data_IF_144467712963
#
_entry.id   IF_144467712963
#
_cell.length_a   1.000
_cell.length_b   1.000
_cell.length_c   1.000
_cell.angle_alpha   90.00
_cell.angle_beta   90.00
_cell.angle_gamma   90.00
#
_symmetry.space_group_name_H-M   'P 1'
#
loop_
_entity.id
_entity.type
_entity.pdbx_description
1 polymer ?
#
# COMPACT_ATOMS: atom_id res chain seq x y z
N UNK A 1 32.68 -57.50 25.99
CA UNK A 1 31.92 -56.47 26.72
C UNK A 1 31.07 -56.40 25.10
N UNK A 2 29.66 -57.16 25.29
CA UNK A 2 29.07 -57.02 23.60
C UNK A 2 28.24 -55.52 23.80
N UNK A 3 28.19 -54.73 23.00
CA UNK A 3 27.59 -53.34 22.89
C UNK A 3 26.76 -53.54 22.51
N UNK A 4 25.41 -53.41 23.28
CA UNK A 4 24.09 -53.22 22.97
C UNK A 4 23.61 -52.45 21.97
N UNK A 5 22.83 -52.83 20.67
CA UNK A 5 23.31 -52.32 19.87
C UNK A 5 21.47 -51.90 19.37
N UNK A 6 20.59 -52.26 19.86
CA UNK A 6 19.50 -51.65 19.94
C UNK A 6 19.05 -50.10 19.98
N UNK A 7 19.86 -49.94 21.30
CA UNK A 7 19.38 -47.85 21.49
C UNK A 7 19.71 -47.24 20.22
N UNK A 8 21.37 -48.01 19.64
CA UNK A 8 21.59 -47.12 18.54
C UNK A 8 21.14 -47.29 17.37
N UNK A 9 20.23 -48.38 17.18
CA UNK A 9 19.18 -48.27 16.06
C UNK A 9 17.73 -48.26 16.08
N UNK A 10 17.44 -47.81 17.30
CA UNK A 10 16.51 -47.08 17.54
C UNK A 10 16.74 -45.63 17.41
N UNK A 11 18.06 -44.78 17.77
CA UNK A 11 18.28 -43.79 17.68
C UNK A 11 18.28 -43.58 15.89
N UNK A 12 18.93 -43.78 15.03
CA UNK A 12 19.15 -44.02 13.99
C UNK A 12 17.97 -44.50 13.39
N UNK A 13 16.90 -44.88 13.53
CA UNK A 13 15.40 -44.78 12.80
C UNK A 13 14.31 -43.37 13.09
N UNK A 14 15.20 -43.17 14.54
CA UNK A 14 14.56 -41.79 14.41
C UNK A 14 15.33 -40.42 14.11
N UNK A 15 16.04 -40.58 13.93
CA UNK A 15 17.20 -39.14 12.66
C UNK A 15 16.61 -39.76 11.60
N UNK A 16 16.50 -40.89 11.28
CA UNK A 16 15.80 -40.75 9.49
C UNK A 16 14.70 -40.95 9.27
N UNK A 17 13.73 -40.85 10.62
CA UNK A 17 12.24 -40.50 10.46
C UNK A 17 11.88 -38.91 10.46
N UNK A 18 12.87 -38.16 11.40
CA UNK A 18 13.27 -36.70 11.52
C UNK A 18 13.46 -36.17 10.56
N UNK A 19 14.42 -36.60 9.49
CA UNK A 19 15.02 -36.40 8.19
C UNK A 19 14.01 -36.16 7.01
N UNK A 20 13.19 -37.13 7.33
CA UNK A 20 12.39 -37.68 6.09
C UNK A 20 10.84 -36.53 6.52
N UNK A 21 10.65 -36.47 7.74
CA UNK A 21 9.72 -35.47 8.05
C UNK A 21 9.65 -34.45 7.42
N UNK A 22 11.45 -33.71 7.80
CA UNK A 22 11.55 -32.36 7.10
C UNK A 22 11.59 -32.50 5.53
N UNK A 23 12.30 -33.54 4.68
CA UNK A 23 12.48 -33.81 3.61
C UNK A 23 10.53 -33.53 3.15
N UNK A 24 10.03 -34.00 3.73
CA UNK A 24 8.38 -33.93 3.29
C UNK A 24 8.00 -32.43 3.12
N UNK A 25 7.99 -31.81 4.55
CA UNK A 25 7.63 -30.76 5.02
C UNK A 25 8.55 -29.25 4.47
N UNK A 26 9.45 -29.71 3.66
CA UNK A 26 9.96 -28.98 2.60
C UNK A 26 9.30 -28.69 1.23
N UNK A 27 9.05 -30.08 0.82
CA UNK A 27 8.51 -30.48 -0.63
C UNK A 27 7.02 -29.56 -0.61
N UNK A 28 6.36 -29.90 0.54
CA UNK A 28 4.72 -28.89 0.80
C UNK A 28 5.01 -27.40 0.60
N UNK A 29 6.28 -27.10 1.41
CA UNK A 29 6.17 -25.68 1.17
C UNK A 29 6.58 -25.44 -0.23
N UNK A 30 7.72 -25.70 -0.91
CA UNK A 30 7.89 -25.79 -2.08
C UNK A 30 6.59 -25.78 -3.70
N UNK A 31 5.73 -26.82 -3.50
CA UNK A 31 4.55 -27.32 -3.89
C UNK A 31 3.51 -25.89 -3.80
N UNK A 32 3.67 -25.47 -2.20
CA UNK A 32 2.70 -24.46 -1.91
C UNK A 32 2.61 -23.15 -2.56
N UNK A 33 4.02 -22.95 -2.78
CA UNK A 33 4.86 -21.57 -3.67
C UNK A 33 4.59 -21.54 -5.05
N UNK A 34 4.32 -22.97 -5.08
CA UNK A 34 4.29 -23.06 -6.95
C UNK A 34 3.32 -22.46 -7.67
N UNK A 35 3.01 -21.64 -8.48
CA UNK A 35 2.23 -21.25 -9.33
C UNK A 35 1.71 -19.86 -8.34
N UNK A 36 2.82 -18.98 -7.45
CA UNK A 36 2.02 -17.81 -6.76
C UNK A 36 3.19 -16.64 -7.48
N UNK A 37 3.03 -15.85 -7.73
CA UNK A 37 3.40 -14.43 -7.69
C UNK A 37 3.43 -13.41 -6.74
N UNK A 38 3.86 -12.47 -6.11
CA UNK A 38 4.32 -11.38 -5.61
C UNK A 38 4.48 -10.06 -6.34
N UNK A 39 3.62 -9.16 -6.00
CA UNK A 39 3.95 -8.28 -6.36
C UNK A 39 4.13 -6.97 -5.22
N UNK A 40 5.57 -6.33 -5.63
CA UNK A 40 6.70 -5.54 -4.23
C UNK A 40 6.45 -4.48 -4.76
N UNK A 41 6.16 -4.07 -3.91
CA UNK A 41 5.58 -1.85 -3.96
C UNK A 41 6.92 -1.58 -2.86
N UNK A 42 8.53 -0.74 -3.43
CA UNK A 42 9.68 -0.16 -2.51
C UNK A 42 9.31 0.99 -2.15
N UNK A 43 9.32 1.55 -1.63
CA UNK A 43 9.09 2.69 -1.53
C UNK A 43 10.20 3.98 -0.30
N UNK A 44 11.04 4.78 -0.87
CA UNK A 44 12.00 5.23 -0.13
C UNK A 44 10.80 6.98 -0.19
N UNK A 45 10.78 7.19 1.39
CA UNK A 45 10.28 8.66 2.01
C UNK A 45 11.38 9.82 2.06
N UNK A 46 11.07 11.03 1.11
CA UNK A 46 12.32 12.09 2.07
C UNK A 46 11.58 12.61 3.04
N UNK A 47 12.66 12.03 4.29
CA UNK A 47 11.61 12.63 5.73
C UNK A 47 12.07 14.26 5.49
N UNK A 48 13.21 14.67 4.95
CA UNK A 48 13.51 16.46 4.97
C UNK A 48 12.64 16.88 4.94
N UNK A 49 11.93 16.50 3.43
CA UNK A 49 10.44 17.41 2.78
C UNK A 49 9.65 17.04 4.21
N UNK A 50 9.37 15.77 4.54
CA UNK A 50 8.04 15.51 5.39
C UNK A 50 8.43 16.80 6.58
N UNK A 51 9.64 17.03 7.64
CA UNK A 51 9.94 17.83 8.33
C UNK A 51 9.88 19.10 8.20
N UNK A 52 9.97 19.02 6.84
CA UNK A 52 9.78 20.55 6.77
C UNK A 52 7.97 21.06 5.80
N UNK A 53 7.21 20.40 6.13
CA UNK A 53 5.98 20.32 6.01
C UNK A 53 5.52 20.92 7.24
N UNK A 54 4.39 21.52 7.57
CA UNK A 54 3.84 22.48 9.02
C UNK A 54 3.39 21.48 9.68
N UNK A 55 3.05 19.82 9.94
CA UNK A 55 2.76 19.21 10.50
C UNK A 55 4.20 18.29 11.22
N UNK A 56 4.86 17.93 10.17
CA UNK A 56 5.97 16.99 10.10
C UNK A 56 5.59 15.52 10.42
N UNK A 57 4.11 15.16 9.91
CA UNK A 57 3.42 14.14 10.09
C UNK A 57 4.12 13.49 8.54
N UNK A 58 4.08 12.02 8.57
CA UNK A 58 3.99 10.96 7.29
C UNK A 58 3.18 11.41 6.88
N UNK A 59 3.32 11.26 5.24
CA UNK A 59 2.12 11.31 4.23
C UNK A 59 1.01 9.99 4.58
N UNK A 60 0.05 10.39 3.55
CA UNK A 60 -1.10 9.46 3.93
C UNK A 60 -1.02 9.06 2.17
N UNK A 61 -1.38 7.46 2.11
CA UNK A 61 -1.31 6.88 0.89
C UNK A 61 -2.31 5.58 0.96
N UNK A 62 -2.90 5.23 -0.31
CA UNK A 62 -3.06 4.20 -0.64
C UNK A 62 -2.66 3.33 -2.32
N UNK A 63 -2.56 2.20 -2.28
CA UNK A 63 -1.99 1.49 -3.17
C UNK A 63 -3.55 0.48 -3.46
N UNK A 64 -3.56 0.94 -4.87
CA UNK A 64 -4.53 -0.32 -5.39
C UNK A 64 -3.89 -0.85 -6.52
N UNK A 65 -4.49 -2.20 -7.69
CA UNK A 65 -4.33 -2.73 -8.59
C UNK A 65 -5.94 -2.58 -9.71
N UNK A 66 -5.87 -2.27 -10.75
CA UNK A 66 -6.88 -2.03 -11.59
C UNK A 66 -6.65 -3.34 -12.82
N UNK A 67 -7.60 -4.11 -13.07
CA UNK A 67 -7.39 -5.12 -14.53
C UNK A 67 -7.73 -4.40 -15.44
N UNK A 68 -6.82 -4.47 -16.41
CA UNK A 68 -7.09 -3.47 -17.51
C UNK A 68 -7.88 -4.01 -17.89
N UNK A 69 -8.95 -5.04 -18.13
CA UNK A 69 -9.54 -5.22 -19.07
C UNK A 69 -11.02 -5.52 -18.44
N UNK A 70 -11.30 -6.23 -17.22
CA UNK A 70 -12.99 -5.94 -16.25
C UNK A 70 -12.55 -4.92 -15.69
N UNK A 71 -11.67 -3.84 -15.61
CA UNK A 71 -11.97 -2.56 -14.63
C UNK A 71 -11.77 -3.00 -13.03
N UNK A 72 -11.94 -4.07 -12.89
CA UNK A 72 -11.85 -4.64 -11.53
C UNK A 72 -10.90 -4.08 -10.66
N UNK A 73 -11.06 -3.39 -9.40
CA UNK A 73 -10.27 -3.08 -8.51
C UNK A 73 -10.00 -3.83 -7.16
N UNK A 74 -8.59 -3.58 -6.90
CA UNK A 74 -8.40 -4.57 -5.46
C UNK A 74 -7.31 -3.20 -4.96
N UNK A 75 -7.95 -2.70 -3.84
CA UNK A 75 -7.06 -2.68 -2.63
C UNK A 75 -6.03 -2.98 -2.10
N UNK A 76 -4.49 -2.33 -2.39
CA UNK A 76 -3.40 -3.12 -1.82
C UNK A 76 -3.30 -2.88 -0.50
N UNK A 77 -3.37 -1.76 -0.44
CA UNK A 77 -2.88 -1.13 0.81
C UNK A 77 -3.31 0.47 1.13
N UNK A 78 -3.67 0.85 1.90
CA UNK A 78 -4.03 2.25 2.58
C UNK A 78 -3.66 2.49 4.21
N UNK A 79 -3.06 4.26 4.30
CA UNK A 79 -2.92 4.11 5.28
C UNK A 79 -3.43 3.90 6.79
N UNK A 80 -3.83 4.11 7.50
CA UNK A 80 -4.95 3.55 9.00
C UNK A 80 -5.37 4.88 9.24
N UNK A 81 -5.21 5.85 9.18
CA UNK A 81 -5.95 7.30 9.15
C UNK A 81 -7.09 7.40 8.07
N UNK A 82 -6.50 7.17 6.71
CA UNK A 82 -7.38 7.25 5.97
C UNK A 82 -8.52 6.02 6.04
N UNK A 83 -7.97 4.69 6.36
CA UNK A 83 -8.85 3.68 6.70
C UNK A 83 -9.78 3.70 7.29
N UNK A 84 -9.33 4.55 8.93
CA UNK A 84 -10.10 4.24 10.05
C UNK A 84 -11.28 5.37 10.08
N UNK A 85 -10.90 6.44 8.98
CA UNK A 85 -11.06 7.77 8.99
C UNK A 85 -10.12 8.72 10.76
N UNK A 86 -10.12 8.24 11.03
CA UNK A 86 -9.29 8.71 12.35
C UNK A 86 -8.33 10.48 12.15
N UNK A 87 -8.75 11.04 12.08
CA UNK A 87 -8.59 12.45 11.66
C UNK A 87 -8.58 13.62 13.45
N UNK A 88 -6.98 13.65 13.51
CA UNK A 88 -7.20 14.38 15.02
C UNK A 88 -8.24 16.15 14.44
N UNK A 89 -8.91 15.92 15.54
CA UNK A 89 -9.95 17.38 15.52
C UNK A 89 -11.07 17.83 14.44
N UNK A 90 -10.80 16.83 13.26
CA UNK A 90 -11.59 16.85 12.45
C UNK A 90 -12.92 15.50 11.98
N UNK A 91 -13.83 15.70 11.64
CA UNK A 91 -14.99 14.66 11.24
C UNK A 91 -14.60 13.55 10.22
N UNK A 92 -13.93 14.80 8.93
CA UNK A 92 -13.33 14.15 7.50
C UNK A 92 -12.37 14.93 7.29
N UNK A 93 -11.39 14.18 6.29
CA UNK A 93 -10.48 14.55 5.64
C UNK A 93 -10.59 14.24 3.91
N UNK A 94 -11.41 14.73 3.30
CA UNK A 94 -11.75 14.34 1.94
C UNK A 94 -10.72 14.65 0.74
N UNK A 95 -9.59 15.78 1.28
CA UNK A 95 -8.64 16.37 0.55
C UNK A 95 -7.50 15.05 0.31
N UNK A 96 -7.52 14.04 1.51
CA UNK A 96 -6.44 13.61 2.09
C UNK A 96 -6.33 12.23 1.08
N UNK A 97 -7.22 11.49 0.30
CA UNK A 97 -6.41 10.35 -1.22
C UNK A 97 -7.97 10.82 -1.31
N UNK A 98 -8.31 12.00 -2.48
CA UNK A 98 -9.76 12.19 -2.95
C UNK A 98 -10.14 10.64 -3.95
N UNK A 99 -9.21 10.57 -5.24
CA UNK A 99 -9.39 9.46 -5.72
C UNK A 99 -9.86 8.16 -4.83
N UNK A 100 -9.08 7.75 -4.07
CA UNK A 100 -9.01 6.10 -3.51
C UNK A 100 -10.42 6.27 -2.39
N UNK A 101 -11.20 7.79 -2.09
CA UNK A 101 -12.11 7.48 -1.09
C UNK A 101 -13.31 7.37 -2.26
N UNK A 102 -13.11 8.39 -3.71
CA UNK A 102 -14.26 7.75 -4.27
C UNK A 102 -14.25 6.77 -4.93
N UNK A 103 -13.35 6.38 -5.60
CA UNK A 103 -13.58 4.93 -6.08
C UNK A 103 -14.00 3.68 -4.68
N UNK A 104 -13.39 3.76 -3.50
CA UNK A 104 -13.88 2.64 -2.33
C UNK A 104 -14.72 3.24 -1.53
N UNK A 105 -15.16 3.93 -1.56
CA UNK A 105 -16.02 4.87 -0.31
C UNK A 105 -17.13 5.42 -1.02
N UNK A 106 -17.62 5.52 -2.37
CA UNK A 106 -18.08 6.32 -2.67
C UNK A 106 -19.19 7.07 -2.56
N UNK A 107 -19.79 8.18 -2.26
CA UNK A 107 -20.74 9.00 -2.16
C UNK A 107 -21.98 8.43 -1.12
N UNK A 108 -21.64 8.36 0.07
CA UNK A 108 -22.56 8.15 1.21
C UNK A 108 -22.76 9.69 1.24
N UNK A 109 -23.56 10.67 0.19
CA UNK A 109 -24.58 11.44 0.77
C UNK A 109 -25.32 10.82 2.73
N UNK A 110 -24.90 10.80 3.42
CA UNK A 110 -25.39 10.92 4.54
C UNK A 110 -24.62 12.19 5.88
N UNK A 111 -25.20 13.20 6.35
CA UNK A 111 -24.98 13.76 7.39
C UNK A 111 -25.03 12.49 8.37
N UNK A 112 -24.16 12.29 9.11
CA UNK A 112 -24.22 11.66 10.97
C UNK A 112 -23.60 9.92 10.52
N UNK A 113 -23.11 9.22 9.55
CA UNK A 113 -22.80 8.15 10.08
C UNK A 113 -21.27 7.84 10.56
N UNK A 114 -21.35 8.24 12.09
CA UNK A 114 -20.46 7.82 13.01
C UNK A 114 -20.80 5.86 12.59
N UNK A 115 -20.10 5.19 11.99
CA UNK A 115 -19.95 3.77 11.91
C UNK A 115 -18.61 3.38 10.85
N UNK A 116 -18.36 2.23 11.36
CA UNK A 116 -17.53 1.20 10.68
C UNK A 116 -17.70 0.84 9.66
N UNK A 117 -17.70 1.38 8.31
CA UNK A 117 -17.79 1.04 7.40
C UNK A 117 -16.52 0.24 6.71
N UNK A 118 -16.85 -1.37 6.83
CA UNK A 118 -15.63 -2.20 6.88
C UNK A 118 -15.16 -1.65 5.87
N UNK A 119 -14.16 -1.61 4.74
CA UNK A 119 -13.70 -1.34 3.51
C UNK A 119 -14.22 -2.83 2.85
N UNK A 120 -14.89 -3.11 1.80
CA UNK A 120 -15.39 -4.06 0.79
C UNK A 120 -13.71 -4.89 0.49
N UNK A 121 -14.16 -6.21 1.53
CA UNK A 121 -12.45 -7.38 2.06
C UNK A 121 -11.61 -7.08 0.83
N UNK A 122 -10.28 -6.65 1.37
CA UNK A 122 -8.65 -6.39 0.68
C UNK A 122 -8.24 -5.44 1.09
N UNK A 123 -8.40 -4.44 1.63
CA UNK A 123 -7.62 -3.14 2.66
C UNK A 123 -6.88 -4.21 3.27
N UNK A 124 -5.52 -3.94 3.26
CA UNK A 124 -4.57 -4.26 4.57
C UNK A 124 -4.56 -3.06 4.94
N UNK A 125 -5.14 -2.52 5.57
CA UNK A 125 -5.12 -1.32 6.88
C UNK A 125 -3.76 -1.64 7.32
N UNK A 126 -2.91 -0.65 7.46
CA UNK A 126 -1.87 -0.62 8.05
C UNK A 126 -1.51 0.63 8.74
N UNK A 127 -0.82 0.32 9.75
CA UNK A 127 0.20 1.75 9.88
C UNK A 127 0.93 2.08 8.99
N UNK A 128 0.81 3.72 9.35
CA UNK A 128 1.41 4.36 8.27
C UNK A 128 3.31 4.61 8.32
N UNK A 129 3.76 4.20 7.18
CA UNK A 129 5.33 3.67 8.14
C UNK A 129 5.96 4.91 8.04
N UNK A 130 6.96 4.76 9.47
CA UNK A 130 7.84 5.99 9.89
C UNK A 130 9.07 5.92 9.59
N UNK A 131 9.52 4.62 8.56
CA UNK A 131 10.77 4.66 8.31
C UNK A 131 10.76 5.39 6.83
N UNK A 132 12.22 5.46 6.39
CA UNK A 132 12.35 5.98 5.48
C UNK A 132 12.14 5.08 4.11
N UNK A 133 12.18 3.55 4.57
CA UNK A 133 12.30 2.60 3.29
C UNK A 133 11.36 1.92 3.84
N UNK A 134 10.20 1.97 2.98
CA UNK A 134 9.37 0.56 3.82
C UNK A 134 8.68 -0.40 2.11
N UNK A 135 8.38 -1.28 2.29
CA UNK A 135 7.64 -2.41 1.45
C UNK A 135 6.17 -2.95 1.56
N UNK A 136 5.49 -2.92 0.46
CA UNK A 136 4.37 -3.62 0.29
C UNK A 136 4.16 -4.56 -0.62
N UNK A 137 3.00 -5.39 -0.22
CA UNK A 137 3.31 -6.90 -0.83
C UNK A 137 1.78 -7.28 -1.18
N UNK A 138 1.78 -8.00 -2.45
CA UNK A 138 0.77 -8.82 -2.95
C UNK A 138 0.29 -9.77 -3.90
N UNK A 139 -0.12 -10.95 -3.63
CA UNK A 139 -0.02 -12.10 -4.26
C UNK A 139 -1.04 -11.98 -5.58
N UNK A 140 -1.12 -12.28 -6.60
CA UNK A 140 -1.28 -12.34 -7.67
C UNK A 140 -0.87 -13.13 -8.72
N UNK A 141 -1.61 -13.74 -9.44
CA UNK A 141 -1.62 -14.50 -10.67
C UNK A 141 -0.32 -14.33 -11.50
N UNK A 142 0.45 -15.42 -11.74
CA UNK A 142 1.35 -15.24 -12.66
C UNK A 142 1.09 -15.07 -14.19
N UNK A 143 1.71 -14.43 -14.62
CA UNK A 143 1.55 -13.23 -16.12
C UNK A 143 0.31 -12.61 -16.25
N UNK A 144 -0.80 -12.21 -15.15
CA UNK A 144 -1.48 -11.23 -15.13
C UNK A 144 -1.16 -9.89 -15.43
N UNK A 145 -2.09 -9.54 -15.75
CA UNK A 145 -1.60 -7.65 -15.98
C UNK A 145 -2.91 -6.96 -15.03
N UNK A 146 -1.84 -5.68 -15.01
CA UNK A 146 -2.41 -4.99 -13.60
C UNK A 146 -2.34 -3.07 -14.42
N UNK A 147 -2.87 -2.23 -14.16
CA UNK A 147 -2.28 -0.95 -13.58
C UNK A 147 -2.02 -0.78 -12.07
N UNK A 148 -1.26 -0.80 -11.77
CA UNK A 148 -0.70 -0.70 -10.42
C UNK A 148 -0.60 1.49 -10.01
N UNK A 149 -1.99 1.16 -9.26
CA UNK A 149 -1.64 3.07 -9.04
C UNK A 149 -1.48 3.44 -7.38
N UNK A 150 -0.94 4.46 -7.33
CA UNK A 150 -0.10 4.59 -6.09
C UNK A 150 -1.16 6.00 -5.93
N UNK A 151 -1.86 6.82 -4.70
CA UNK A 151 -1.89 8.19 -4.73
C UNK A 151 -1.41 8.41 -3.37
N UNK A 152 -0.92 9.60 -2.89
CA UNK A 152 0.17 9.92 -1.98
C UNK A 152 -0.82 11.70 -2.14
N UNK A 153 -0.19 11.97 -0.46
CA UNK A 153 -0.35 12.95 0.10
C UNK A 153 0.13 13.40 1.19
N UNK A 154 0.66 14.32 1.32
CA UNK A 154 1.67 15.11 2.41
C UNK A 154 0.84 16.33 2.99
N UNK A 155 -0.18 16.35 4.14
CA UNK A 155 -0.91 17.61 4.30
C UNK A 155 0.01 18.22 4.95
N UNK A 156 -0.04 20.14 4.88
CA UNK A 156 0.62 20.97 5.29
C UNK A 156 2.14 20.93 4.21
N UNK A 157 1.83 20.81 3.52
CA UNK A 157 2.73 20.91 2.30
C UNK A 157 2.84 22.17 1.17
N UNK A 158 2.19 23.00 2.10
CA UNK A 158 2.07 24.49 1.38
C UNK A 158 2.98 25.26 0.84
N UNK A 159 2.71 25.72 -0.32
CA UNK A 159 3.58 26.79 -1.46
C UNK A 159 2.96 28.33 -1.85
N UNK A 160 3.70 29.27 -3.01
CA UNK A 160 3.14 30.20 -3.11
C UNK A 160 1.77 29.94 -4.33
N UNK A 161 1.46 28.75 -4.70
CA UNK A 161 0.62 28.54 -5.51
C UNK A 161 -0.69 27.38 -4.43
N UNK A 162 -0.21 27.06 -3.35
CA UNK A 162 -0.95 26.34 -2.08
C UNK A 162 -0.86 26.71 -1.18
N UNK A 163 -1.11 27.73 -0.60
CA UNK A 163 -0.87 28.84 0.78
C UNK A 163 -2.01 28.44 2.03
N UNK A 164 -1.71 28.00 2.63
CA UNK A 164 -1.98 27.99 3.66
C UNK A 164 -3.31 29.27 3.86
N UNK A 165 -3.18 29.95 3.64
CA UNK A 165 -4.28 31.44 4.00
C UNK A 165 -3.78 31.75 2.56
N UNK A 166 -5.17 32.12 1.59
CA UNK A 166 -5.03 32.79 0.12
C UNK A 166 -4.99 34.32 1.02
N UNK A 167 -4.09 35.33 0.34
CA UNK A 167 -3.86 36.45 0.59
C UNK A 167 -5.33 37.80 0.04
N UNK A 168 -5.97 36.86 -1.18
CA UNK A 168 -6.85 37.79 -1.62
C UNK A 168 -7.99 37.77 -1.01
N UNK A 169 -8.20 36.17 -0.62
CA UNK A 169 -9.98 36.25 -0.17
C UNK A 169 -9.41 36.08 1.31
N UNK A 170 -8.77 35.88 2.03
CA UNK A 170 -8.39 35.72 3.42
C UNK A 170 -8.79 34.39 3.97
N UNK A 171 -9.28 32.98 2.90
CA UNK A 171 -9.56 31.81 3.35
C UNK A 171 -8.24 31.09 3.54
N UNK A 172 -8.64 30.65 5.33
CA UNK A 172 -7.40 29.32 5.07
C UNK A 172 -8.00 27.98 4.39
N UNK A 173 -6.97 27.09 4.17
CA UNK A 173 -7.42 26.07 3.80
C UNK A 173 -7.52 24.94 5.05
N UNK A 174 -9.15 25.01 4.47
CA UNK A 174 -9.84 24.23 5.71
C UNK A 174 -9.57 22.74 6.03
N UNK A 175 -8.78 22.16 5.59
CA UNK A 175 -8.35 21.37 5.69
C UNK A 175 -7.12 20.92 5.67
N UNK A 176 -6.12 22.08 5.63
CA UNK A 176 -4.48 22.20 5.48
C UNK A 176 -3.93 21.05 4.86
N UNK A 177 -4.30 20.91 3.57
CA UNK A 177 -3.75 20.12 2.69
C UNK A 177 -2.02 20.62 2.02
N UNK A 178 -2.47 21.99 1.91
CA UNK A 178 -1.29 22.14 0.94
C UNK A 178 -1.38 21.86 -0.31
N UNK A 179 -0.37 21.48 -1.10
CA UNK A 179 -0.35 20.51 -2.42
C UNK A 179 -1.69 19.35 -2.34
N UNK A 180 -1.91 19.45 -4.03
CA UNK A 180 -2.81 18.28 -3.97
C UNK A 180 -2.22 17.04 -4.01
N UNK A 181 -3.00 16.06 -3.75
CA UNK A 181 -2.70 14.16 -3.80
C UNK A 181 -2.08 14.20 -5.08
N UNK A 182 -0.90 13.00 -5.09
CA UNK A 182 -0.47 12.82 -6.41
C UNK A 182 -1.01 11.67 -6.67
N UNK A 183 -1.58 10.71 -8.12
CA UNK A 183 -1.30 10.16 -8.46
C UNK A 183 -0.47 9.55 -9.15
N UNK A 184 0.59 8.21 -9.03
CA UNK A 184 1.17 7.50 -10.16
C UNK A 184 1.30 6.22 -10.13
N UNK A 185 1.17 6.10 -11.75
CA UNK A 185 0.39 5.00 -12.60
C UNK A 185 2.56 4.08 -12.91
N UNK A 186 1.83 2.47 -13.24
CA UNK A 186 2.39 1.85 -13.38
C UNK A 186 1.43 0.67 -14.28
N UNK A 187 2.03 0.75 -15.41
CA UNK A 187 1.33 -1.08 -15.98
C UNK A 187 2.27 -2.11 -16.14
N UNK A 188 1.83 -3.53 -15.40
CA UNK A 188 2.49 -4.14 -14.74
C UNK A 188 2.54 -5.51 -15.89
N UNK A 189 2.93 -6.39 -15.61
CA UNK A 189 2.84 -8.07 -15.87
C UNK A 189 3.97 -8.60 -14.92
N UNK A 190 2.93 -9.41 -14.37
CA UNK A 190 3.08 -10.12 -13.22
C UNK A 190 4.39 -11.64 -13.61
N UNK A 191 5.31 -11.41 -14.01
CA UNK A 191 6.27 -11.68 -14.76
C UNK A 191 7.50 -12.12 -13.82
N UNK A 192 8.18 -13.07 -13.09
CA UNK A 192 9.19 -12.73 -12.48
C UNK A 192 10.36 -12.30 -12.83
N UNK A 193 11.29 -11.79 -12.41
CA UNK A 193 12.33 -10.46 -11.59
C UNK A 193 11.77 -9.45 -13.00
N UNK A 194 10.80 -9.20 -13.18
CA UNK A 194 10.20 -8.08 -14.10
C UNK A 194 10.49 -6.82 -13.46
N UNK A 195 10.76 -5.57 -13.75
CA UNK A 195 10.79 -4.20 -12.46
C UNK A 195 9.94 -3.35 -13.48
N UNK A 196 9.21 -2.53 -12.95
CA UNK A 196 8.83 -1.27 -13.06
C UNK A 196 8.55 0.42 -11.96
N UNK A 197 9.07 1.52 -12.96
CA UNK A 197 8.87 2.50 -12.52
C UNK A 197 7.84 3.44 -12.30
N UNK A 198 7.12 3.58 -11.53
CA UNK A 198 5.98 3.99 -11.53
C UNK A 198 6.15 5.56 -12.12
N UNK A 199 5.41 6.58 -12.90
CA UNK A 199 5.03 7.69 -13.87
C UNK A 199 4.40 8.12 -12.60
N UNK A 200 4.71 9.43 -12.35
CA UNK A 200 3.73 10.51 -11.94
C UNK A 200 2.38 11.10 -13.08
N UNK A 201 1.34 10.56 -12.64
CA UNK A 201 0.28 10.80 -14.28
C UNK A 201 -0.15 11.97 -13.52
N UNK A 202 -0.90 12.15 -12.94
CA UNK A 202 -2.22 13.14 -12.37
C UNK A 202 -1.96 13.58 -10.61
N UNK A 203 -2.61 14.75 -10.84
CA UNK A 203 -3.21 15.08 -9.28
C UNK A 203 -4.61 14.95 -9.47
N UNK A 204 -5.03 14.34 -8.30
CA UNK A 204 -6.16 13.74 -7.74
C UNK A 204 -7.16 15.29 -6.90
N UNK A 205 -7.95 16.25 -6.96
CA UNK A 205 -8.52 17.52 -6.58
C UNK A 205 -9.77 17.14 -5.88
N UNK A 206 -10.43 17.51 -4.64
CA UNK A 206 -11.40 17.31 -4.46
C UNK A 206 -11.98 18.52 -3.80
N UNK A 207 -13.11 18.86 -4.81
CA UNK A 207 -13.96 20.14 -4.71
C UNK A 207 -15.12 19.95 -4.63
N UNK A 208 -15.81 20.28 -3.37
CA UNK A 208 -17.22 20.21 -2.97
C UNK A 208 -18.20 19.16 -3.27
N UNK A 209 -17.43 18.12 -2.57
CA UNK A 209 -18.29 16.74 -3.01
C UNK A 209 -17.67 15.96 -4.84
N UNK A 210 -17.29 16.95 -5.29
CA UNK A 210 -16.55 16.61 -6.91
C UNK A 210 -15.08 15.72 -6.65
N UNK A 211 -14.72 15.14 -7.25
CA UNK A 211 -13.15 14.19 -7.55
C UNK A 211 -13.16 14.63 -9.03
N UNK A 212 -12.22 15.64 -8.88
CA UNK A 212 -11.26 15.39 -10.64
C UNK A 212 -10.06 15.07 -10.44
N UNK A 213 -9.76 14.43 -12.02
CA UNK A 213 -8.29 13.79 -11.89
C UNK A 213 -7.78 14.95 -12.90
N UNK A 214 -6.64 15.60 -12.80
CA UNK A 214 -5.96 16.52 -13.26
C UNK A 214 -4.54 16.59 -13.66
N UNK A 215 -4.32 16.96 -14.82
CA UNK A 215 -2.94 17.58 -15.41
C UNK A 215 -2.03 17.64 -14.07
N UNK A 216 -0.80 17.15 -14.00
CA UNK A 216 -0.13 17.78 -12.78
C UNK A 216 0.28 19.34 -13.17
N UNK A 217 -0.34 20.37 -11.94
CA UNK A 217 -0.12 21.85 -12.50
C UNK A 217 1.39 21.90 -12.03
N UNK A 218 1.76 23.28 -12.72
CA UNK A 218 3.29 23.73 -12.41
C UNK A 218 3.66 24.21 -11.43
N UNK A 219 2.22 24.35 -10.47
CA UNK A 219 2.64 24.79 -8.93
C UNK A 219 2.92 23.32 -7.79
N UNK A 220 2.93 22.61 -8.55
CA UNK A 220 3.30 21.50 -7.84
C UNK A 220 5.31 21.51 -7.51
N UNK A 221 5.32 21.92 -6.48
CA UNK A 221 6.99 21.65 -5.73
C UNK A 221 7.51 20.94 -5.09
N UNK A 222 7.16 20.78 -4.03
CA UNK A 222 7.73 19.52 -2.74
C UNK A 222 7.20 17.94 -2.76
N UNK A 223 5.90 18.09 -3.11
CA UNK A 223 4.85 17.01 -3.27
C UNK A 223 5.40 15.90 -4.11
N UNK A 224 5.72 16.10 -5.29
CA UNK A 224 6.47 15.21 -6.35
C UNK A 224 7.36 14.63 -5.48
N UNK A 225 7.98 14.73 -4.86
CA UNK A 225 9.38 14.62 -4.53
C UNK A 225 9.71 14.10 -2.66
N UNK A 226 7.98 13.76 -2.22
CA UNK A 226 7.60 13.09 -0.90
C UNK A 226 7.74 11.75 -0.90
N UNK A 227 7.69 11.09 -1.90
CA UNK A 227 8.42 9.70 -2.27
C UNK A 227 9.15 9.77 -3.38
N UNK A 228 10.87 10.34 -3.22
CA UNK A 228 11.74 10.34 -3.93
C UNK A 228 12.16 8.92 -4.71
N UNK A 229 12.02 8.06 -4.40
CA UNK A 229 12.14 6.75 -5.23
C UNK A 229 10.69 5.51 -4.47
N UNK A 230 10.37 5.04 -5.81
CA UNK A 230 8.95 4.34 -6.02
C UNK A 230 9.82 3.45 -6.48
N UNK A 231 9.50 2.19 -6.79
CA UNK A 231 10.19 1.00 -7.29
C UNK A 231 8.96 -0.25 -7.39
N UNK A 232 8.37 -0.72 -7.87
CA UNK A 232 7.54 -1.95 -8.23
C UNK A 232 8.25 -3.01 -9.04
N UNK A 233 8.44 -4.54 -8.03
CA UNK A 233 9.20 -5.44 -8.79
C UNK A 233 8.68 -6.95 -8.70
N UNK A 234 8.64 -7.27 -9.36
CA UNK A 234 7.73 -9.09 -9.49
C UNK A 234 8.31 -10.26 -8.65
N UNK A 235 8.21 -10.98 -7.73
CA UNK A 235 8.95 -11.59 -6.93
C UNK A 235 8.18 -13.03 -6.80
N UNK A 236 8.98 -14.38 -6.98
CA UNK A 236 8.58 -15.17 -6.42
C UNK A 236 8.52 -15.01 -4.78
N UNK A 237 7.26 -15.82 -4.25
CA UNK A 237 6.81 -15.49 -2.42
C UNK A 237 7.88 -16.41 -2.09
N UNK A 238 8.76 -16.09 -1.25
CA UNK A 238 9.80 -17.26 -0.70
C UNK A 238 8.60 -18.49 0.73
N UNK A 239 8.76 -19.25 0.28
CA UNK A 239 8.28 -20.55 0.99
C UNK A 239 8.68 -20.13 2.47
N UNK A 240 6.42 -20.22 2.77
CA UNK A 240 6.93 -19.90 4.26
C UNK A 240 6.30 -21.45 4.95
N UNK A 241 6.66 -21.61 6.17
CA UNK A 241 6.06 -22.78 7.08
C UNK A 241 4.86 -22.51 7.42
N UNK A 242 4.46 -21.16 7.76
CA UNK A 242 3.40 -20.71 8.17
C UNK A 242 2.66 -19.25 8.02
N UNK A 243 2.06 -19.32 6.69
CA UNK A 243 1.35 -18.21 6.14
C UNK A 243 0.72 -17.22 7.66
N UNK A 244 1.57 -16.03 8.24
CA UNK A 244 0.49 -15.34 9.01
C UNK A 244 -0.55 -14.73 8.53
N UNK A 245 -0.69 -14.34 7.08
CA UNK A 245 -1.54 -13.84 6.35
C UNK A 245 -2.81 -14.48 5.90
N UNK A 246 -2.41 -15.49 6.15
CA UNK A 246 -3.71 -16.64 5.16
C UNK A 246 -4.46 -16.55 6.52
N UNK A 247 -5.91 -15.44 6.29
CA UNK A 247 -7.03 -15.66 7.40
C UNK A 247 -7.62 -16.93 7.10
N UNK A 248 -7.93 -17.31 8.32
CA UNK A 248 -8.54 -18.98 8.52
C UNK A 248 -10.16 -18.32 8.03
N UNK A 249 -10.95 -18.45 6.96
CA UNK A 249 -12.24 -18.78 6.62
C UNK A 249 -12.30 -19.02 8.22
N UNK A 250 -13.59 -18.30 8.46
CA UNK A 250 -14.25 -19.03 9.78
C UNK A 250 -15.85 -17.70 9.43
#
# INVERSE_FOLDING_TARGET
MAIDRKPIMRAAKLFTASLVLIAIIAAITVVRTWGRTEIQVDIHQNKKLIHLSTFAEPPQFAIWLEDPVTKDLKTVFVTHRVAAGDWEGKANVPVALPQWFRIFRGNEKTPGLSGNVKAPGMAISGATPKEDYFTIRVEVEPESKWICWIEMNLAGDFNDYFPEIDTESHMEDEFSNGQPALLYRAEIVAVENSMFKPELFAQSVWNRDTVSIEPVSNGITTAKNVFDTIRISVNKPKPKLINKYRIKDL
#
